data_IF_548714691375
#
_entry.id   IF_548714691375
#
_cell.length_a   1.000
_cell.length_b   1.000
_cell.length_c   1.000
_cell.angle_alpha   90.00
_cell.angle_beta   90.00
_cell.angle_gamma   90.00
#
_symmetry.space_group_name_H-M   'P 1'
#
loop_
_entity.id
_entity.type
_entity.pdbx_description
1 polymer ?
#
# COMPACT_ATOMS: atom_id res chain seq x y z
N UNK A 1 -26.91 -4.52 -53.19
CA UNK A 1 -26.79 -5.64 -52.93
C UNK A 1 -25.86 -5.24 -51.62
N UNK A 2 -26.84 -6.10 -50.48
CA UNK A 2 -26.55 -5.90 -48.98
C UNK A 2 -25.14 -7.23 -49.01
N UNK A 3 -24.07 -6.83 -49.08
CA UNK A 3 -23.40 -8.53 -48.55
C UNK A 3 -23.87 -8.98 -47.01
N UNK A 4 -24.70 -9.91 -47.34
CA UNK A 4 -24.20 -10.75 -45.52
C UNK A 4 -23.23 -11.08 -45.13
N UNK A 5 -23.24 -11.50 -44.10
CA UNK A 5 -22.03 -11.70 -43.36
C UNK A 5 -21.90 -13.34 -43.41
N UNK A 6 -20.75 -13.84 -43.67
CA UNK A 6 -20.74 -15.21 -43.58
C UNK A 6 -21.12 -16.05 -42.79
N UNK A 7 -21.49 -16.91 -42.06
CA UNK A 7 -21.41 -17.59 -41.19
C UNK A 7 -20.17 -18.14 -40.58
N UNK A 8 -19.18 -18.13 -41.50
CA UNK A 8 -17.86 -19.02 -41.22
C UNK A 8 -16.95 -17.82 -41.14
N UNK A 9 -17.48 -16.75 -41.40
CA UNK A 9 -16.45 -14.93 -40.88
C UNK A 9 -16.94 -15.23 -39.20
N UNK A 10 -18.30 -14.75 -39.20
CA UNK A 10 -18.47 -14.74 -37.86
C UNK A 10 -18.00 -16.15 -36.85
N UNK A 11 -17.69 -16.98 -36.98
CA UNK A 11 -17.27 -18.25 -36.18
C UNK A 11 -15.40 -18.12 -36.42
N UNK A 12 -14.90 -17.71 -37.22
CA UNK A 12 -13.46 -17.10 -36.53
C UNK A 12 -13.26 -16.33 -36.53
N UNK A 13 -14.09 -15.23 -35.95
CA UNK A 13 -13.71 -14.18 -35.31
C UNK A 13 -14.01 -13.90 -33.30
N UNK A 14 -14.98 -15.01 -33.54
CA UNK A 14 -15.30 -15.62 -32.32
C UNK A 14 -14.43 -16.76 -31.32
N UNK A 15 -13.94 -17.40 -32.89
CA UNK A 15 -12.79 -17.97 -32.25
C UNK A 15 -11.17 -17.06 -31.80
N UNK A 16 -10.92 -16.40 -32.67
CA UNK A 16 -9.75 -15.56 -32.94
C UNK A 16 -10.04 -15.14 -30.84
N UNK A 17 -11.24 -14.11 -30.97
CA UNK A 17 -11.47 -13.69 -29.74
C UNK A 17 -11.54 -14.36 -28.17
N UNK A 18 -11.75 -15.77 -28.63
CA UNK A 18 -11.55 -16.93 -27.67
C UNK A 18 -10.05 -17.16 -27.41
N UNK A 19 -9.27 -16.98 -28.18
CA UNK A 19 -7.80 -17.52 -27.96
C UNK A 19 -7.02 -16.45 -27.54
N UNK A 20 -7.15 -15.23 -28.04
CA UNK A 20 -6.92 -13.96 -27.61
C UNK A 20 -7.38 -13.33 -25.92
N UNK A 21 -8.43 -13.74 -25.45
CA UNK A 21 -8.65 -13.60 -24.63
C UNK A 21 -8.16 -14.18 -23.29
N UNK A 22 -8.12 -15.79 -23.69
CA UNK A 22 -7.56 -16.65 -22.76
C UNK A 22 -6.11 -16.50 -22.18
N UNK A 23 -5.08 -15.85 -23.16
CA UNK A 23 -4.24 -15.35 -22.74
C UNK A 23 -3.75 -13.60 -22.29
N UNK A 24 -4.75 -12.59 -22.69
CA UNK A 24 -4.62 -11.53 -22.02
C UNK A 24 -5.46 -11.57 -20.61
N UNK A 25 -6.44 -12.23 -20.67
CA UNK A 25 -7.19 -11.95 -18.82
C UNK A 25 -6.38 -11.98 -17.95
N UNK A 26 -5.65 -13.17 -18.15
CA UNK A 26 -4.47 -13.64 -16.42
C UNK A 26 -2.91 -12.69 -16.66
N UNK A 27 -2.58 -11.85 -18.19
CA UNK A 27 -1.81 -10.84 -17.43
C UNK A 27 -2.36 -9.19 -16.83
N UNK A 28 -3.62 -9.27 -17.45
CA UNK A 28 -4.56 -7.87 -17.18
C UNK A 28 -4.63 -7.97 -15.67
N UNK A 29 -4.94 -9.30 -15.20
CA UNK A 29 -5.22 -9.49 -13.46
C UNK A 29 -4.39 -9.33 -12.69
N UNK A 30 -2.91 -9.69 -13.06
CA UNK A 30 -1.58 -9.33 -12.48
C UNK A 30 -1.66 -8.04 -12.89
N UNK A 31 -1.11 -8.27 -13.90
CA UNK A 31 -0.64 -6.01 -13.52
C UNK A 31 -1.41 -5.32 -13.19
N UNK A 32 -2.76 -5.48 -12.46
CA UNK A 32 -3.85 -4.93 -12.07
C UNK A 32 -3.34 -5.13 -10.62
N UNK A 33 -2.97 -5.97 -10.09
CA UNK A 33 -2.87 -6.28 -8.55
C UNK A 33 -1.43 -5.82 -7.96
N UNK A 34 -0.47 -6.00 -9.05
CA UNK A 34 1.15 -5.12 -9.08
C UNK A 34 0.39 -3.60 -8.52
N UNK A 35 -0.11 -2.91 -9.77
CA UNK A 35 -0.10 -1.32 -9.57
C UNK A 35 -1.27 -1.22 -8.39
N UNK A 36 -1.68 -1.80 -7.88
CA UNK A 36 -2.50 -1.26 -6.07
C UNK A 36 -1.39 -1.86 -5.30
N UNK A 37 -0.46 -2.81 -5.40
CA UNK A 37 0.33 -3.16 -3.96
C UNK A 37 1.38 -2.20 -4.24
N UNK A 38 2.00 -1.16 -5.74
CA UNK A 38 2.78 -0.24 -5.88
C UNK A 38 2.08 1.40 -5.43
N UNK A 39 0.73 1.23 -5.39
CA UNK A 39 -0.04 2.34 -4.73
C UNK A 39 -0.08 2.29 -3.22
N UNK A 40 -0.34 0.87 -2.41
CA UNK A 40 0.05 0.99 -1.20
C UNK A 40 1.19 1.46 -0.69
N UNK A 41 2.31 0.78 -1.32
CA UNK A 41 3.30 0.50 -0.87
C UNK A 41 4.18 2.35 -0.91
N UNK A 42 3.54 3.61 -2.11
CA UNK A 42 4.02 4.50 -1.86
C UNK A 42 2.75 5.46 -1.41
N UNK A 43 1.68 5.01 -0.91
CA UNK A 43 1.00 5.91 -0.34
C UNK A 43 1.47 5.82 1.30
N UNK A 44 2.05 4.32 1.60
CA UNK A 44 2.41 4.20 3.40
C UNK A 44 3.45 4.84 3.37
N UNK A 45 4.79 5.02 2.36
CA UNK A 45 5.83 5.70 2.48
C UNK A 45 5.84 7.33 2.59
N UNK A 46 4.65 7.74 1.84
CA UNK A 46 4.21 9.39 1.72
C UNK A 46 3.54 9.54 3.34
N UNK A 47 2.73 8.39 3.41
CA UNK A 47 1.92 8.91 4.94
C UNK A 47 3.52 9.06 6.19
N UNK A 48 3.93 8.17 6.29
CA UNK A 48 5.40 7.92 6.87
C UNK A 48 5.69 9.48 7.40
N UNK A 49 6.00 10.19 5.88
CA UNK A 49 6.79 11.35 5.65
C UNK A 49 5.94 12.69 6.26
N UNK A 50 4.14 12.77 5.65
CA UNK A 50 3.58 13.15 6.41
C UNK A 50 3.33 12.86 7.92
N UNK A 51 3.58 11.89 8.48
CA UNK A 51 3.81 12.01 10.19
C UNK A 51 4.97 12.70 10.95
N UNK A 52 5.83 11.83 9.76
CA UNK A 52 7.38 12.47 10.51
C UNK A 52 7.13 14.47 10.34
N UNK A 53 6.48 14.69 9.43
CA UNK A 53 6.89 16.12 9.12
C UNK A 53 5.47 17.13 10.02
N UNK A 54 4.82 16.07 10.17
CA UNK A 54 3.89 16.68 11.03
C UNK A 54 4.25 16.81 12.91
N UNK A 55 5.07 15.41 13.20
CA UNK A 55 5.69 15.55 14.67
C UNK A 55 6.40 16.79 14.68
N UNK A 56 7.78 17.24 13.30
CA UNK A 56 8.30 17.80 13.15
C UNK A 56 7.86 19.24 13.91
N UNK A 57 6.98 19.82 13.02
CA UNK A 57 5.70 21.01 13.08
C UNK A 57 5.14 21.43 14.04
N UNK A 58 4.41 20.49 14.65
CA UNK A 58 3.80 20.64 15.82
C UNK A 58 4.56 19.95 17.38
N UNK A 59 5.50 19.66 17.02
CA UNK A 59 6.44 19.08 18.17
C UNK A 59 5.68 18.05 19.51
N UNK A 60 4.67 17.22 18.55
CA UNK A 60 4.19 16.14 19.48
C UNK A 60 3.13 15.25 18.40
N UNK A 61 3.15 14.39 18.30
CA UNK A 61 2.25 13.45 17.81
C UNK A 61 0.97 13.10 18.12
N UNK A 62 -0.36 12.80 17.28
CA UNK A 62 -1.61 13.26 17.59
C UNK A 62 -1.60 11.34 18.19
N UNK A 63 -3.26 11.55 18.48
CA UNK A 63 -4.11 10.38 18.99
C UNK A 63 -3.79 9.22 17.63
N UNK A 64 -3.92 9.17 16.45
CA UNK A 64 -4.05 8.45 15.43
C UNK A 64 -3.47 8.99 14.48
N UNK A 65 -3.01 8.49 13.46
CA UNK A 65 -1.71 8.41 12.29
C UNK A 65 -2.60 9.06 11.27
N UNK A 66 -4.04 8.76 10.72
CA UNK A 66 -5.06 9.48 9.93
C UNK A 66 -5.50 10.67 10.20
N UNK A 67 -5.08 11.47 11.73
CA UNK A 67 -5.45 12.96 11.87
C UNK A 67 -3.75 13.51 11.60
N UNK A 68 -2.54 13.26 11.46
CA UNK A 68 -1.62 13.34 10.83
C UNK A 68 -1.31 13.49 9.21
N UNK A 69 -1.93 12.19 8.66
CA UNK A 69 -1.69 12.01 7.33
C UNK A 69 -2.38 11.99 6.44
N UNK A 70 -2.81 12.42 4.95
CA UNK A 70 -4.05 12.21 4.34
C UNK A 70 -4.07 11.07 3.47
N UNK A 71 -2.58 10.45 3.49
CA UNK A 71 -2.29 9.45 3.29
C UNK A 71 -3.10 7.87 4.03
N UNK A 72 -2.58 8.09 5.10
CA UNK A 72 -3.38 7.10 5.95
C UNK A 72 -4.36 7.10 6.01
N UNK A 73 -5.77 8.40 5.89
CA UNK A 73 -7.07 8.18 5.74
C UNK A 73 -7.19 7.91 4.20
N UNK A 74 -6.48 7.92 3.31
CA UNK A 74 -6.83 7.59 2.17
C UNK A 74 -6.57 5.85 1.99
N UNK A 75 -5.61 5.17 2.54
CA UNK A 75 -5.18 3.58 3.00
C UNK A 75 -6.34 2.99 3.65
N UNK A 76 -7.09 3.84 4.77
CA UNK A 76 -8.10 3.04 5.58
C UNK A 76 -9.46 3.02 4.74
N UNK A 77 -9.50 4.33 4.08
CA UNK A 77 -11.04 4.94 3.45
C UNK A 77 -10.87 3.32 1.99
N UNK A 78 -9.51 3.30 1.21
CA UNK A 78 -9.63 2.01 0.48
C UNK A 78 -9.92 0.84 1.10
N UNK A 79 -9.97 0.71 1.76
CA UNK A 79 -9.69 -0.94 3.04
C UNK A 79 -8.49 -1.28 3.11
N UNK A 80 -7.28 -0.40 2.76
CA UNK A 80 -6.42 -1.03 2.23
C UNK A 80 -5.41 -0.76 4.44
N UNK A 81 -6.04 -0.05 4.98
CA UNK A 81 -5.53 -0.64 6.23
C UNK A 81 -6.62 -0.28 7.36
N UNK A 82 -5.84 -0.78 8.51
CA UNK A 82 -6.57 -0.79 9.49
C UNK A 82 -6.06 0.23 10.95
N UNK A 83 -7.08 1.40 11.28
CA UNK A 83 -6.46 2.16 11.95
C UNK A 83 -6.71 1.55 13.52
N UNK A 84 -5.88 1.97 14.83
CA UNK A 84 -6.26 1.63 16.14
C UNK A 84 -4.84 2.69 16.84
N UNK A 85 -5.29 3.73 17.10
CA UNK A 85 -4.45 4.84 17.41
C UNK A 85 -3.66 5.03 17.10
N UNK A 86 -1.88 4.91 17.57
CA UNK A 86 -1.12 5.27 17.01
C UNK A 86 -0.30 4.36 16.06
N UNK A 87 -1.06 3.03 15.81
CA UNK A 87 -0.68 2.58 14.93
C UNK A 87 -1.52 2.00 13.81
N UNK A 88 -1.02 1.69 12.83
CA UNK A 88 -1.64 1.46 11.14
C UNK A 88 -1.13 0.05 10.61
N UNK A 89 -2.13 -0.81 10.46
CA UNK A 89 -2.18 -1.91 10.14
C UNK A 89 -2.23 -1.82 8.68
N UNK A 90 -1.08 -2.42 8.12
CA UNK A 90 -0.92 -1.85 6.19
C UNK A 90 -1.53 -3.47 5.72
N UNK A 91 -2.85 -3.61 5.04
CA UNK A 91 -3.29 -5.25 4.20
C UNK A 91 -3.18 -5.09 2.93
N UNK A 92 -2.54 -6.16 2.23
CA UNK A 92 -2.55 -6.51 0.92
C UNK A 92 -3.46 -6.53 0.25
N UNK A 93 -4.05 -6.57 -1.33
CA UNK A 93 -4.97 -6.90 -2.28
C UNK A 93 -6.13 -8.20 -0.99
N UNK A 94 -5.19 -9.05 -0.83
CA UNK A 94 -5.86 -10.79 -0.06
C UNK A 94 -6.46 -10.24 1.54
N UNK A 95 -6.22 -8.75 1.52
CA UNK A 95 -6.77 -8.18 3.23
C UNK A 95 -5.99 -9.14 4.12
N UNK A 96 -4.21 -9.66 4.12
CA UNK A 96 -4.09 -9.89 5.19
C UNK A 96 -2.95 -8.82 5.84
N UNK A 97 -2.54 -8.93 6.56
CA UNK A 97 -1.61 -8.15 7.36
C UNK A 97 -0.52 -7.89 7.37
N UNK A 98 0.22 -7.20 6.17
CA UNK A 98 1.43 -7.30 6.07
C UNK A 98 1.88 -6.68 6.25
N UNK A 99 2.27 -5.37 7.04
CA UNK A 99 2.46 -4.01 7.25
C UNK A 99 2.40 -3.60 8.97
N UNK A 100 3.13 -3.15 9.74
CA UNK A 100 2.45 -2.14 11.06
C UNK A 100 3.48 -0.85 11.11
N UNK A 101 2.60 0.26 10.56
CA UNK A 101 3.45 1.37 10.81
C UNK A 101 2.73 2.14 12.38
N UNK A 102 3.73 2.02 13.23
CA UNK A 102 3.76 2.59 14.17
C UNK A 102 4.39 3.85 14.84
N UNK A 103 3.69 4.52 16.02
CA UNK A 103 4.61 5.35 16.89
C UNK A 103 4.79 4.53 17.77
N UNK A 104 5.97 4.73 18.32
CA UNK A 104 6.42 4.11 19.77
C UNK A 104 7.19 5.05 20.48
N UNK A 105 6.33 5.09 21.81
CA UNK A 105 6.62 6.22 23.22
C UNK A 105 5.86 7.61 23.09
N UNK A 106 4.95 7.54 22.07
CA UNK A 106 3.93 8.68 22.43
C UNK A 106 4.19 9.52 23.26
N UNK A 107 3.82 11.21 23.48
CA UNK A 107 4.36 11.89 24.17
C UNK A 107 5.38 11.94 24.88
N UNK A 108 6.72 11.18 25.02
CA UNK A 108 8.30 11.20 25.43
C UNK A 108 9.08 11.66 24.31
N UNK A 109 9.95 12.13 25.28
CA UNK A 109 10.93 13.23 24.18
C UNK A 109 11.62 12.19 23.35
N UNK A 110 11.22 11.06 23.23
CA UNK A 110 11.91 9.57 22.53
C UNK A 110 11.13 9.15 21.36
N UNK A 111 10.21 10.18 20.57
CA UNK A 111 8.91 9.23 19.97
C UNK A 111 9.68 8.62 18.65
N UNK A 112 9.66 7.36 18.30
CA UNK A 112 9.81 6.80 16.86
C UNK A 112 9.10 6.67 16.25
N UNK A 113 9.08 6.83 14.69
CA UNK A 113 8.03 5.82 13.64
C UNK A 113 8.99 4.90 13.36
N UNK A 114 7.94 3.33 13.70
CA UNK A 114 8.36 2.30 13.31
C UNK A 114 7.86 1.83 12.12
N UNK A 115 8.42 0.88 11.27
CA UNK A 115 7.84 -0.12 10.17
C UNK A 115 8.16 -1.40 10.51
N UNK A 116 7.27 -2.36 11.11
CA UNK A 116 7.01 -3.66 11.05
C UNK A 116 6.09 -4.66 10.17
N UNK A 117 7.06 -5.43 9.79
CA UNK A 117 6.54 -6.62 8.96
C UNK A 117 5.85 -7.77 9.54
N UNK A 118 4.82 -7.63 9.69
CA UNK A 118 3.62 -8.80 10.08
C UNK A 118 3.16 -9.99 9.61
N UNK A 119 2.89 -9.87 8.33
CA UNK A 119 2.38 -10.88 7.74
C UNK A 119 3.64 -11.65 6.08
N UNK A 120 3.55 -12.50 5.90
CA UNK A 120 4.24 -13.10 4.76
C UNK A 120 3.36 -13.58 3.86
N UNK A 121 4.41 -13.89 2.48
CA UNK A 121 4.00 -14.49 1.61
C UNK A 121 2.99 -13.71 0.56
N UNK A 122 3.53 -14.36 -0.85
CA UNK A 122 2.60 -13.79 -2.11
C UNK A 122 2.95 -11.70 -2.26
N UNK A 123 1.73 -11.33 -1.98
CA UNK A 123 1.51 -10.09 -2.32
C UNK A 123 2.02 -9.18 -1.24
N UNK A 124 1.98 -9.84 0.02
CA UNK A 124 2.69 -9.02 1.05
C UNK A 124 4.63 -9.21 0.96
N UNK A 125 4.87 -9.79 0.49
CA UNK A 125 6.65 -10.17 0.21
C UNK A 125 6.84 -8.97 -0.71
N UNK A 126 5.95 -9.19 -2.28
CA UNK A 126 6.29 -7.92 -2.95
C UNK A 126 6.00 -6.43 -2.71
N UNK A 127 4.89 -6.35 -1.49
CA UNK A 127 4.77 -5.06 -0.61
C UNK A 127 5.76 -4.69 -0.14
N UNK A 128 6.32 -5.90 0.58
CA UNK A 128 7.44 -5.54 1.71
C UNK A 128 9.02 -5.00 0.76
N UNK A 129 8.83 -5.85 -0.26
CA UNK A 129 9.61 -5.28 -1.15
C UNK A 129 10.01 -3.78 -1.73
N UNK A 130 9.40 -3.18 -1.67
CA UNK A 130 9.14 -1.67 -2.09
C UNK A 130 9.69 -0.92 -0.66
N UNK A 131 9.44 -1.20 0.24
CA UNK A 131 9.65 -0.40 1.60
C UNK A 131 10.73 -0.84 2.20
N UNK A 132 11.99 0.24 2.35
CA UNK A 132 13.15 -0.29 2.89
C UNK A 132 12.87 -0.02 4.19
N UNK A 133 12.57 -1.35 5.08
CA UNK A 133 12.87 -1.25 6.48
C UNK A 133 13.79 -0.46 7.46
N UNK A 134 15.50 -0.40 6.58
CA UNK A 134 16.39 -0.08 6.90
C UNK A 134 16.35 1.67 7.14
N UNK A 135 15.45 1.90 6.39
CA UNK A 135 14.97 3.42 7.09
C UNK A 135 14.60 3.68 8.25
N UNK A 136 14.05 2.84 8.91
CA UNK A 136 13.53 2.48 10.11
C UNK A 136 14.10 2.07 11.10
N UNK A 137 13.81 2.86 12.57
CA UNK A 137 12.97 4.20 12.79
C UNK A 137 13.53 4.87 12.35
N UNK A 138 12.43 6.26 12.55
CA UNK A 138 12.73 7.56 12.10
C UNK A 138 12.97 8.18 13.56
N UNK A 139 13.37 9.18 14.10
CA UNK A 139 13.68 9.54 15.31
C UNK A 139 12.02 10.83 14.75
N UNK A 140 10.84 10.81 15.33
CA UNK A 140 10.44 12.03 15.28
C UNK A 140 10.15 13.10 16.28
N UNK A 141 11.09 12.88 18.00
CA UNK A 141 11.48 13.91 18.84
C UNK A 141 12.65 13.38 19.47
N UNK A 142 13.61 14.20 19.81
CA UNK A 142 14.84 13.83 20.40
C UNK A 142 15.93 12.93 19.26
N UNK A 143 16.81 13.68 19.06
CA UNK A 143 17.95 13.44 18.47
C UNK A 143 18.62 12.10 19.09
N UNK A 144 18.43 10.92 18.63
CA UNK A 144 19.52 10.14 19.10
C UNK A 144 21.05 10.37 19.17
N UNK A 145 21.73 11.35 19.65
CA UNK A 145 22.71 11.24 19.70
C UNK A 145 23.59 10.00 19.84
N UNK A 146 24.14 9.39 18.83
CA UNK A 146 24.68 8.05 18.66
C UNK A 146 26.02 8.45 18.58
N UNK A 147 27.26 8.33 19.95
CA UNK A 147 28.63 8.66 20.05
C UNK A 147 29.40 7.61 19.19
#
# INVERSE_FOLDING_TARGET
MQKAFTIIELIFVILIIGILSATALPKLAATRDDAKISTIAHSTMVAAEEIAAYAAANGQTAATLTAMSNNAVSLVDNGYATQNGVELTIGSVDSQDCLRLKVENQGANTEILKIDFTGSGGNCDTLQSYIDQSAYPIPLRGARVIF
#
